data_IF_411234099993
#
_entry.id   IF_411234099993
#
_cell.length_a   1.000
_cell.length_b   1.000
_cell.length_c   1.000
_cell.angle_alpha   90.00
_cell.angle_beta   90.00
_cell.angle_gamma   90.00
#
_symmetry.space_group_name_H-M   'P 1'
#
loop_
_entity.id
_entity.type
_entity.pdbx_description
1 polymer ?
#
# COMPACT_ATOMS: atom_id res chain seq x y z
N UNK A 1 10.10 17.59 -4.34
CA UNK A 1 9.85 18.64 -5.93
C UNK A 1 8.66 18.76 -6.35
N UNK A 2 7.73 20.04 -6.71
CA UNK A 2 6.30 19.53 -7.26
C UNK A 2 6.73 19.32 -8.15
N UNK A 3 6.21 18.43 -9.11
CA UNK A 3 6.50 18.24 -10.79
C UNK A 3 4.69 18.33 -11.24
N UNK A 4 4.20 19.35 -12.14
CA UNK A 4 2.75 19.56 -12.92
C UNK A 4 2.62 18.48 -13.57
N UNK A 5 1.78 17.69 -13.67
CA UNK A 5 1.00 16.56 -14.20
C UNK A 5 0.26 17.98 -15.14
N UNK A 6 -0.47 17.94 -16.19
CA UNK A 6 -1.59 18.19 -16.97
C UNK A 6 -2.48 17.42 -17.23
N UNK A 7 -3.57 17.24 -16.10
CA UNK A 7 -4.63 16.54 -16.08
C UNK A 7 -5.23 16.72 -14.97
N UNK A 8 -5.63 18.34 -14.77
CA UNK A 8 -6.68 18.62 -13.98
C UNK A 8 -7.89 19.49 -15.11
N UNK A 9 -8.93 19.57 -14.37
CA UNK A 9 -10.12 20.09 -14.95
C UNK A 9 -10.04 20.65 -16.53
N UNK A 10 -9.91 20.81 -17.47
CA UNK A 10 -9.94 21.75 -18.82
C UNK A 10 -8.67 22.20 -18.68
N UNK A 11 -7.54 21.92 -18.71
CA UNK A 11 -5.93 21.91 -18.79
C UNK A 11 -5.13 22.50 -17.60
N UNK A 12 -6.21 22.69 -16.41
CA UNK A 12 -5.31 23.06 -15.12
C UNK A 12 -4.49 21.54 -14.20
N UNK A 13 -3.29 21.97 -14.16
CA UNK A 13 -2.15 21.44 -13.45
C UNK A 13 -2.69 20.72 -12.70
N UNK A 14 -1.89 19.38 -12.53
CA UNK A 14 -2.72 18.28 -11.10
C UNK A 14 -0.99 18.18 -10.37
N UNK A 15 -1.38 19.00 -9.13
CA UNK A 15 0.28 18.74 -8.25
C UNK A 15 0.12 17.60 -7.77
N UNK A 16 1.33 17.21 -7.42
CA UNK A 16 1.46 15.83 -6.38
C UNK A 16 2.82 16.44 -5.66
N UNK A 17 2.94 15.70 -4.38
CA UNK A 17 4.42 15.94 -3.68
C UNK A 17 4.50 14.20 -3.98
N UNK A 18 6.21 13.98 -4.21
CA UNK A 18 6.60 12.71 -3.81
C UNK A 18 7.51 12.17 -2.28
N UNK A 19 7.02 11.11 -2.02
CA UNK A 19 7.34 10.67 -0.95
C UNK A 19 8.05 9.54 -1.06
N UNK A 20 9.06 9.19 0.27
CA UNK A 20 9.98 7.76 0.27
C UNK A 20 9.45 7.52 1.82
N UNK A 21 8.76 6.40 1.63
CA UNK A 21 8.05 6.04 2.75
C UNK A 21 8.69 5.16 3.73
N UNK A 22 8.59 4.87 4.97
CA UNK A 22 9.21 4.47 5.93
C UNK A 22 10.85 4.24 5.91
N UNK A 23 10.76 6.10 5.88
CA UNK A 23 12.19 6.34 5.87
C UNK A 23 12.72 7.72 6.22
N UNK A 24 13.84 8.05 6.50
CA UNK A 24 14.32 9.51 7.39
C UNK A 24 15.38 9.87 5.96
N UNK A 25 15.70 8.91 5.05
CA UNK A 25 16.71 9.41 4.08
C UNK A 25 15.99 9.51 2.93
N UNK A 26 16.35 10.51 1.75
CA UNK A 26 15.93 10.60 0.64
C UNK A 26 16.17 9.03 -0.27
N UNK A 27 15.53 8.83 -0.93
CA UNK A 27 15.82 7.81 -2.02
C UNK A 27 16.34 6.47 -1.55
N UNK A 28 15.91 5.93 -0.48
CA UNK A 28 15.88 4.77 0.01
C UNK A 28 14.74 3.98 0.51
N UNK A 29 13.49 4.86 0.76
CA UNK A 29 12.03 4.01 0.72
C UNK A 29 11.19 3.55 -0.25
N UNK A 30 10.08 3.62 0.08
CA UNK A 30 9.10 2.96 -0.89
C UNK A 30 7.78 4.62 -1.49
N UNK A 31 8.68 4.45 -2.56
CA UNK A 31 8.00 5.60 -3.16
C UNK A 31 6.61 5.94 -3.29
N UNK A 32 6.00 6.99 -3.38
CA UNK A 32 4.55 7.32 -3.23
C UNK A 32 4.49 8.46 -3.88
N UNK A 33 3.45 8.64 -5.03
CA UNK A 33 3.02 9.89 -5.34
C UNK A 33 2.00 10.55 -4.48
N UNK A 34 1.32 11.84 -4.04
CA UNK A 34 -0.06 11.71 -3.50
C UNK A 34 0.01 13.09 -3.96
N UNK A 35 -1.14 12.73 -4.79
CA UNK A 35 -2.36 13.58 -5.51
C UNK A 35 -3.20 14.36 -3.99
N UNK A 36 -2.62 15.83 -3.98
CA UNK A 36 -3.02 16.24 -2.63
C UNK A 36 -4.97 16.90 -2.84
N UNK A 37 -5.14 17.21 -4.26
CA UNK A 37 -6.50 17.82 -4.73
C UNK A 37 -6.57 17.34 -6.13
N UNK A 38 -7.32 15.98 -6.14
CA UNK A 38 -7.96 15.60 -7.02
C UNK A 38 -9.00 15.58 -7.61
N UNK A 39 -9.68 16.81 -7.03
CA UNK A 39 -11.27 16.85 -7.35
C UNK A 39 -11.35 16.78 -8.65
N UNK A 40 -12.61 16.01 -9.50
CA UNK A 40 -12.95 15.95 -10.40
C UNK A 40 -11.77 15.33 -11.39
N UNK A 41 -11.14 14.66 -11.09
CA UNK A 41 -10.27 13.61 -11.69
C UNK A 41 -11.24 12.28 -11.43
N UNK A 42 -11.63 11.47 -12.61
CA UNK A 42 -11.83 10.43 -12.85
C UNK A 42 -11.03 9.19 -12.80
N UNK A 43 -11.49 8.30 -12.51
CA UNK A 43 -11.27 7.09 -12.10
C UNK A 43 -10.72 6.14 -13.62
N UNK A 44 -10.49 6.21 -14.31
CA UNK A 44 -10.06 6.08 -15.86
C UNK A 44 -8.47 6.84 -15.44
N UNK A 45 -8.84 8.58 -15.51
CA UNK A 45 -7.52 9.35 -15.96
C UNK A 45 -6.60 9.11 -14.35
N UNK A 46 -7.51 8.70 -13.21
CA UNK A 46 -6.42 8.49 -12.00
C UNK A 46 -5.01 7.13 -12.06
N UNK A 47 -6.25 6.07 -13.05
CA UNK A 47 -5.75 4.70 -13.28
C UNK A 47 -4.30 5.32 -14.50
N UNK A 48 -4.06 5.82 -15.37
CA UNK A 48 -3.48 6.03 -16.08
C UNK A 48 -2.89 7.05 -15.86
N UNK A 49 -2.46 8.17 -14.64
CA UNK A 49 -1.60 8.69 -14.26
C UNK A 49 -1.18 7.57 -13.28
N UNK A 50 -1.38 6.68 -12.47
CA UNK A 50 -0.66 6.15 -11.23
C UNK A 50 -0.04 4.83 -12.23
N UNK A 51 -0.11 4.71 -13.57
CA UNK A 51 0.57 3.78 -14.86
C UNK A 51 1.68 4.68 -15.43
N UNK A 52 1.39 5.90 -15.64
CA UNK A 52 2.98 6.82 -15.66
C UNK A 52 3.39 7.24 -15.19
N UNK A 53 3.39 7.24 -13.58
CA UNK A 53 3.62 7.79 -12.18
C UNK A 53 4.67 5.79 -12.38
N UNK A 54 4.39 4.99 -12.60
CA UNK A 54 4.97 3.77 -12.36
C UNK A 54 5.52 3.73 -10.97
N UNK A 55 5.10 3.84 -9.58
CA UNK A 55 5.38 3.86 -8.74
C UNK A 55 4.38 2.59 -8.35
N UNK A 56 5.16 2.02 -7.16
CA UNK A 56 3.87 0.28 -6.52
C UNK A 56 2.87 1.33 -6.21
N UNK A 57 2.56 2.57 -5.54
CA UNK A 57 0.99 3.37 -5.68
C UNK A 57 1.56 4.84 -5.71
N UNK A 58 0.15 5.10 -6.14
CA UNK A 58 -0.12 6.99 -6.03
C UNK A 58 -1.59 7.01 -5.50
N UNK A 59 -1.69 7.62 -4.79
CA UNK A 59 -3.01 8.51 -4.12
C UNK A 59 -3.93 9.48 -4.56
N UNK A 60 -4.77 9.91 -4.68
CA UNK A 60 -5.63 10.58 -4.87
C UNK A 60 -6.76 11.15 -4.05
N UNK A 61 -6.42 12.45 -3.73
CA UNK A 61 -7.34 13.17 -2.68
C UNK A 61 -8.10 13.33 -2.85
N UNK A 62 -9.19 13.52 -2.69
CA UNK A 62 -10.79 13.95 -2.61
C UNK A 62 -11.56 14.42 -1.64
N UNK A 63 -12.61 14.97 -1.67
CA UNK A 63 -13.56 15.72 -0.19
C UNK A 63 -14.11 14.44 -0.01
N UNK A 64 -14.18 13.75 1.39
CA UNK A 64 -15.38 13.39 1.42
C UNK A 64 -16.60 13.14 1.57
N UNK A 65 -16.95 12.39 1.35
CA UNK A 65 -18.25 11.69 0.97
C UNK A 65 -19.05 10.88 1.88
N UNK A 66 -18.36 11.20 3.29
CA UNK A 66 -19.46 10.07 4.36
C UNK A 66 -18.95 11.54 5.81
N UNK A 67 -20.30 11.58 6.61
CA UNK A 67 -19.96 12.41 7.83
C UNK A 67 -18.97 11.65 8.88
N UNK A 68 -18.48 10.59 9.06
CA UNK A 68 -17.73 9.49 9.54
C UNK A 68 -15.79 9.12 9.39
N UNK A 69 -15.70 10.64 7.76
CA UNK A 69 -14.46 10.45 7.38
C UNK A 69 -14.07 11.92 7.00
N UNK A 70 -12.91 12.30 7.39
CA UNK A 70 -12.34 12.86 7.11
C UNK A 70 -12.09 14.01 5.63
N UNK A 71 -11.92 12.71 5.20
CA UNK A 71 -11.06 13.19 3.47
C UNK A 71 -11.47 11.57 2.71
N UNK A 72 -11.71 11.60 1.71
CA UNK A 72 -11.50 10.65 0.71
C UNK A 72 -10.48 10.27 0.09
N UNK A 73 -9.99 9.20 0.25
CA UNK A 73 -8.10 9.04 -0.68
C UNK A 73 -8.80 7.79 -1.58
N UNK A 74 -8.36 8.07 -2.77
CA UNK A 74 -8.41 6.20 -3.49
C UNK A 74 -6.95 6.22 -3.79
N UNK A 75 -6.79 4.98 -4.08
CA UNK A 75 -5.23 3.96 -4.09
C UNK A 75 -4.78 3.50 -5.25
N UNK A 76 -4.06 3.89 -5.98
CA UNK A 76 -3.96 2.89 -7.45
C UNK A 76 -2.46 2.51 -7.60
N UNK A 77 -2.33 1.06 -8.04
CA UNK A 77 -1.50 0.52 -8.58
C UNK A 77 -1.15 1.09 -10.19
N UNK A 78 0.36 0.82 -10.96
CA UNK A 78 0.40 0.89 -12.30
C UNK A 78 -1.15 -0.24 -12.82
N UNK A 79 -1.77 -1.32 -12.39
CA UNK A 79 -2.70 -1.77 -12.93
C UNK A 79 -3.98 -1.62 -12.92
N UNK A 80 -4.35 -1.87 -11.46
CA UNK A 80 -5.62 -1.63 -10.57
C UNK A 80 -6.18 -0.63 -9.55
N UNK A 81 -7.15 -0.29 -9.15
CA UNK A 81 -7.35 0.64 -7.94
C UNK A 81 -7.39 -0.85 -6.70
N UNK A 82 -6.83 -0.07 -5.56
CA UNK A 82 -6.87 -0.83 -4.12
C UNK A 82 -7.68 -0.36 -3.55
N UNK A 83 -8.17 -1.54 -2.68
CA UNK A 83 -8.85 -1.16 -1.57
C UNK A 83 -9.03 -0.21 -0.31
N UNK A 84 -7.59 -0.61 -0.07
CA UNK A 84 -6.60 -0.39 0.80
C UNK A 84 -4.92 -0.23 0.57
N UNK A 85 -4.21 0.08 1.38
CA UNK A 85 -2.73 0.14 1.15
C UNK A 85 -1.91 0.47 2.33
N UNK A 86 -1.04 0.18 2.86
CA UNK A 86 -0.55 0.73 4.62
C UNK A 86 0.54 1.72 3.94
N UNK A 87 1.41 1.70 3.58
CA UNK A 87 2.72 2.80 2.91
C UNK A 87 1.91 4.07 2.26
N UNK A 88 0.84 3.48 1.32
CA UNK A 88 0.22 5.43 0.97
C UNK A 88 -0.64 5.72 2.07
N UNK A 89 -1.37 5.00 2.67
CA UNK A 89 -2.00 5.87 3.92
C UNK A 89 -0.87 6.62 4.79
N UNK A 90 -0.01 6.00 5.43
CA UNK A 90 1.08 6.75 6.33
C UNK A 90 1.56 7.98 5.33
N UNK A 91 1.80 7.46 4.08
CA UNK A 91 2.61 8.70 3.31
C UNK A 91 2.07 9.82 2.78
N UNK A 92 0.41 9.55 2.11
CA UNK A 92 -0.34 10.47 2.36
C UNK A 92 -0.77 10.87 3.86
N UNK A 93 -1.15 10.68 4.73
CA UNK A 93 -0.52 11.48 6.60
C UNK A 93 0.13 12.15 6.34
N UNK A 94 1.92 12.20 5.99
CA UNK A 94 2.77 13.23 6.59
C UNK A 94 2.25 14.11 4.95
N UNK A 95 2.31 13.76 3.90
CA UNK A 95 1.75 14.71 2.71
C UNK A 95 0.66 15.30 3.10
N UNK A 96 -0.01 15.51 3.79
CA UNK A 96 -1.37 16.26 3.91
C UNK A 96 -0.95 17.02 5.50
N UNK A 97 -0.28 16.22 6.14
CA UNK A 97 0.05 17.18 7.70
C UNK A 97 1.15 18.58 6.76
N UNK A 98 1.75 18.12 5.93
CA UNK A 98 2.90 18.89 5.05
C UNK A 98 2.52 20.03 4.88
N UNK A 99 1.36 19.74 3.58
CA UNK A 99 0.61 20.84 2.96
C UNK A 99 -0.49 21.78 3.99
N UNK A 100 -0.49 20.97 5.47
CA UNK A 100 -1.53 21.94 6.19
C UNK A 100 -2.80 21.18 6.31
N UNK A 101 -3.18 20.59 5.54
CA UNK A 101 -4.90 19.71 5.51
C UNK A 101 -4.59 18.86 6.98
N UNK A 102 -4.25 18.30 7.64
CA UNK A 102 -4.11 17.83 8.80
C UNK A 102 -3.18 18.79 9.92
N UNK A 103 -4.33 19.71 10.29
CA UNK A 103 -4.03 20.34 11.50
C UNK A 103 -3.01 20.25 12.20
N UNK A 104 -1.53 20.93 12.77
CA UNK A 104 -1.09 20.91 13.66
C UNK A 104 -1.16 20.19 15.24
N UNK A 105 -1.07 19.24 15.72
CA UNK A 105 -1.53 18.82 16.92
C UNK A 105 -2.86 17.69 16.86
N UNK A 106 -3.44 17.69 15.59
CA UNK A 106 -4.72 16.58 15.64
C UNK A 106 -4.00 15.27 16.21
N UNK A 107 -4.91 14.54 16.89
CA UNK A 107 -4.44 13.52 17.14
C UNK A 107 -4.50 12.10 16.71
N UNK A 108 -6.04 12.45 15.72
CA UNK A 108 -6.24 11.14 14.76
C UNK A 108 -6.93 12.01 13.56
N UNK A 109 -6.98 11.48 12.21
CA UNK A 109 -7.07 11.46 10.94
C UNK A 109 -7.91 10.39 10.65
N UNK A 110 -8.99 10.23 10.14
CA UNK A 110 -9.93 9.87 8.87
C UNK A 110 -10.04 9.19 7.94
N UNK A 111 -9.25 8.50 6.90
CA UNK A 111 -9.48 8.31 5.47
C UNK A 111 -11.02 7.08 5.08
N UNK A 112 -11.64 8.08 4.23
CA UNK A 112 -12.10 7.04 3.29
C UNK A 112 -12.03 6.51 2.88
N UNK A 113 -11.29 5.31 2.73
CA UNK A 113 -10.60 4.00 1.72
C UNK A 113 -12.05 3.10 1.14
N UNK A 114 -11.53 2.33 -0.18
CA UNK A 114 -12.50 1.45 -0.26
C UNK A 114 -13.45 0.49 0.69
N UNK A 115 -12.56 0.52 1.46
CA UNK A 115 -12.67 -0.93 2.63
C UNK A 115 -13.81 -0.28 3.62
N UNK A 116 -13.69 0.99 3.43
CA UNK A 116 -14.58 2.00 4.11
C UNK A 116 -13.80 3.38 5.43
N UNK A 117 -14.14 3.42 6.25
CA UNK A 117 -13.58 4.19 7.16
C UNK A 117 -11.98 4.27 8.05
N UNK A 118 -11.01 4.84 7.43
CA UNK A 118 -9.83 3.53 8.08
C UNK A 118 -8.95 5.24 9.11
N UNK A 119 -8.82 5.29 10.27
CA UNK A 119 -8.43 6.06 11.14
C UNK A 119 -6.63 5.95 11.35
N UNK A 120 -5.91 7.00 11.32
CA UNK A 120 -4.82 6.72 11.70
C UNK A 120 -4.77 7.93 12.95
N UNK A 121 -3.25 7.33 13.96
CA UNK A 121 -3.42 7.88 15.01
C UNK A 121 -2.02 9.07 14.66
N UNK A 122 -1.48 10.07 15.52
CA UNK A 122 -0.81 11.19 14.74
C UNK A 122 0.27 11.27 16.11
N UNK A 123 1.58 11.56 15.90
CA UNK A 123 2.67 11.93 17.04
C UNK A 123 3.10 13.22 16.53
N UNK A 124 3.08 13.90 17.14
CA UNK A 124 3.54 15.23 16.52
C UNK A 124 5.10 15.37 16.90
N UNK A 125 5.80 15.77 17.20
CA UNK A 125 7.60 16.98 17.49
C UNK A 125 7.71 18.11 17.39
N UNK A 126 8.84 18.41 17.69
CA UNK A 126 8.95 20.11 17.20
C UNK A 126 8.83 20.69 15.52
N UNK A 127 9.42 19.65 14.90
CA UNK A 127 9.94 19.72 13.61
C UNK A 127 8.60 19.38 12.60
N UNK A 128 7.18 18.77 13.44
CA UNK A 128 5.85 18.41 12.60
C UNK A 128 5.35 17.22 12.55
N UNK A 129 4.89 16.60 12.24
CA UNK A 129 4.18 15.51 12.00
C UNK A 129 5.57 14.11 12.63
N UNK A 130 5.86 12.88 13.04
CA UNK A 130 6.83 12.65 13.70
C UNK A 130 6.42 10.90 13.63
N UNK A 131 5.69 10.16 13.73
CA UNK A 131 4.63 9.42 13.24
C UNK A 131 3.31 9.04 13.71
N UNK A 132 3.06 7.88 12.69
CA UNK A 132 1.86 7.62 12.23
C UNK A 132 1.53 6.10 12.81
N UNK A 133 0.60 5.97 12.97
CA UNK A 133 -0.42 4.71 13.81
C UNK A 133 -1.47 4.29 12.85
N UNK A 134 -1.46 3.55 11.82
CA UNK A 134 -2.73 2.65 11.35
C UNK A 134 -3.00 1.02 11.94
N UNK A 135 -3.93 1.51 12.19
CA UNK A 135 -4.59 0.26 12.92
C UNK A 135 -5.37 -0.42 11.78
N UNK A 136 -4.82 -1.95 11.49
CA UNK A 136 -5.04 -2.66 10.82
C UNK A 136 -6.33 -3.41 11.03
N UNK A 137 -6.86 -3.99 10.25
CA UNK A 137 -8.07 -4.88 10.20
C UNK A 137 -7.35 -6.25 11.20
N UNK A 138 -7.79 -7.13 12.38
CA UNK A 138 -7.56 -8.44 12.81
C UNK A 138 -7.25 -9.34 11.49
N UNK A 139 -6.22 -9.89 11.54
CA UNK A 139 -5.83 -11.11 10.04
C UNK A 139 -6.36 -12.12 9.97
N UNK A 140 -7.07 -12.85 9.11
CA UNK A 140 -7.78 -13.20 8.67
C UNK A 140 -6.72 -14.63 8.13
N UNK A 141 -6.54 -15.93 7.97
CA UNK A 141 -5.62 -16.99 7.87
C UNK A 141 -6.34 -17.81 6.72
N UNK A 142 -5.94 -17.68 5.69
CA UNK A 142 -6.70 -18.46 4.99
C UNK A 142 -5.75 -20.21 4.88
N UNK A 143 -6.08 -20.44 3.60
CA UNK A 143 -4.94 -22.02 3.54
C UNK A 143 -3.97 -22.20 4.19
N UNK A 144 -3.15 -23.64 4.58
CA UNK A 144 -1.83 -23.32 4.71
C UNK A 144 -1.43 -23.87 3.07
N UNK A 145 -0.62 -23.81 3.08
CA UNK A 145 0.26 -24.34 1.57
C UNK A 145 1.35 -25.89 1.81
N UNK A 146 0.79 -26.81 1.50
CA UNK A 146 1.81 -28.12 2.24
C UNK A 146 2.73 -28.17 1.10
N UNK A 147 3.08 -27.88 0.15
CA UNK A 147 3.61 -27.99 -0.99
C UNK A 147 5.33 -26.79 -0.78
N UNK A 148 5.53 -26.82 -0.10
CA UNK A 148 6.69 -26.19 0.58
C UNK A 148 8.32 -26.14 0.07
N UNK A 149 8.25 -27.51 -1.00
CA UNK A 149 9.25 -27.46 -2.12
C UNK A 149 8.81 -26.56 -3.34
N UNK A 150 7.76 -26.63 -3.34
CA UNK A 150 7.25 -25.93 -4.90
C UNK A 150 7.40 -24.33 -4.64
N UNK A 151 6.72 -23.98 -3.25
CA UNK A 151 7.08 -22.94 -2.43
C UNK A 151 8.38 -21.81 -3.20
N UNK A 152 8.92 -23.27 -2.26
CA UNK A 152 11.11 -22.35 -1.61
C UNK A 152 11.54 -22.37 -3.43
N UNK A 153 11.20 -23.38 -4.58
CA UNK A 153 11.52 -23.05 -5.93
C UNK A 153 11.08 -21.56 -6.51
N UNK A 154 9.84 -21.49 -6.24
CA UNK A 154 9.17 -20.45 -6.99
C UNK A 154 9.72 -19.01 -6.43
N UNK A 155 11.23 -19.12 -5.36
CA UNK A 155 11.70 -18.03 -4.72
C UNK A 155 13.39 -18.18 -5.15
N UNK A 156 13.88 -19.67 -5.93
CA UNK A 156 14.81 -19.73 -5.87
C UNK A 156 15.57 -20.06 -4.99
N UNK A 157 15.15 -20.57 -3.64
CA UNK A 157 15.11 -21.26 -3.10
C UNK A 157 15.09 -22.54 -2.32
N UNK A 158 15.91 -23.14 -1.52
CA UNK A 158 15.26 -24.68 -1.32
C UNK A 158 14.35 -24.76 0.35
N UNK A 159 14.14 -26.26 0.41
CA UNK A 159 13.40 -26.38 1.24
C UNK A 159 13.83 -25.59 2.81
N UNK A 160 14.67 -26.17 3.20
CA UNK A 160 15.70 -25.67 4.06
C UNK A 160 15.64 -23.90 4.67
N UNK A 161 15.67 -23.46 3.34
CA UNK A 161 16.06 -21.69 3.44
C UNK A 161 14.33 -21.34 4.40
N UNK A 162 13.32 -22.12 4.12
CA UNK A 162 12.36 -21.95 4.90
C UNK A 162 12.17 -22.46 6.56
N UNK A 163 11.56 -20.89 7.09
CA UNK A 163 11.31 -21.81 8.59
C UNK A 163 10.41 -22.84 8.97
N UNK A 164 11.38 -23.76 9.73
CA UNK A 164 10.71 -25.03 10.12
C UNK A 164 9.04 -24.69 10.94
N UNK A 165 8.80 -23.74 12.08
CA UNK A 165 8.07 -23.63 13.07
C UNK A 165 6.83 -23.02 12.40
N UNK A 166 6.97 -22.27 11.21
CA UNK A 166 6.01 -21.23 10.55
C UNK A 166 5.36 -21.94 9.21
N UNK A 167 4.12 -21.88 8.93
CA UNK A 167 3.05 -22.57 7.94
C UNK A 167 3.43 -21.61 6.80
N UNK A 168 3.95 -21.65 5.88
CA UNK A 168 3.17 -21.45 4.69
C UNK A 168 1.82 -21.02 4.36
N UNK A 169 1.53 -19.34 4.30
CA UNK A 169 0.25 -19.36 4.48
C UNK A 169 -0.61 -18.29 3.81
N UNK A 170 -1.82 -18.37 3.54
CA UNK A 170 -2.08 -17.10 3.01
C UNK A 170 -3.02 -16.24 4.17
N UNK A 171 -2.09 -15.15 4.31
CA UNK A 171 -3.01 -14.01 5.39
C UNK A 171 -3.38 -12.93 4.95
N UNK A 172 -4.62 -12.31 5.18
CA UNK A 172 -5.40 -10.95 4.82
C UNK A 172 -5.76 -10.16 5.59
N UNK A 173 -5.08 -8.76 5.91
CA UNK A 173 -5.51 -7.31 6.82
C UNK A 173 -6.38 -6.73 5.81
N UNK A 174 -6.99 -7.29 4.85
CA UNK A 174 -7.89 -6.66 3.81
C UNK A 174 -7.44 -6.57 2.15
N UNK A 175 -6.24 -7.12 2.09
CA UNK A 175 -5.54 -7.84 0.95
C UNK A 175 -4.89 -9.19 1.18
N UNK A 176 -5.10 -10.18 0.77
CA UNK A 176 -4.71 -11.11 0.68
C UNK A 176 -3.05 -11.68 0.29
N UNK A 177 -2.25 -12.07 1.08
CA UNK A 177 -0.90 -12.07 0.63
C UNK A 177 -0.63 -13.86 1.04
N UNK A 178 0.26 -14.48 0.41
CA UNK A 178 0.97 -15.86 0.56
C UNK A 178 2.20 -15.14 1.57
N UNK A 179 2.18 -15.54 2.75
CA UNK A 179 3.16 -15.38 3.69
C UNK A 179 4.07 -16.48 3.35
N UNK A 180 5.80 -16.35 3.28
CA UNK A 180 6.45 -17.26 3.65
C UNK A 180 7.75 -16.95 3.96
N UNK A 181 7.31 -17.97 5.51
CA UNK A 181 8.47 -17.63 6.16
C UNK A 181 9.62 -18.38 6.15
N UNK A 182 10.67 -17.60 5.87
CA UNK A 182 12.21 -17.47 5.26
C UNK A 182 13.16 -17.87 6.91
N UNK A 183 13.78 -18.86 7.08
CA UNK A 183 14.67 -18.74 8.16
C UNK A 183 15.86 -17.96 8.53
N UNK A 184 16.20 -17.02 8.02
CA UNK A 184 16.79 -15.93 8.05
C UNK A 184 16.90 -14.73 6.84
N UNK A 185 17.77 -13.51 7.21
CA UNK A 185 18.23 -12.43 6.54
C UNK A 185 19.05 -12.42 5.22
N UNK A 186 19.68 -13.53 4.82
CA UNK A 186 20.59 -14.43 3.59
C UNK A 186 19.66 -15.16 3.21
N UNK A 187 18.71 -15.97 3.49
CA UNK A 187 17.63 -16.47 2.66
C UNK A 187 16.45 -15.21 2.09
N UNK A 188 16.11 -14.30 2.72
CA UNK A 188 15.59 -13.28 2.44
C UNK A 188 16.26 -12.66 1.01
N UNK A 189 17.66 -12.38 1.42
CA UNK A 189 18.43 -11.61 0.22
C UNK A 189 18.72 -12.22 -1.22
N UNK A 190 18.66 -13.43 -0.92
CA UNK A 190 19.10 -14.93 -1.91
C UNK A 190 17.45 -15.38 -2.44
N UNK A 191 16.29 -14.69 -2.05
CA UNK A 191 15.27 -14.66 -3.22
C UNK A 191 14.80 -14.12 -4.04
N UNK A 192 14.37 -14.89 -5.02
CA UNK A 192 14.39 -14.52 -6.69
C UNK A 192 12.98 -14.79 -7.16
N UNK A 193 12.21 -14.09 -7.06
CA UNK A 193 10.74 -14.59 -7.74
C UNK A 193 10.63 -14.97 -8.93
N UNK A 194 10.32 -16.75 -9.13
CA UNK A 194 9.98 -16.66 -10.65
C UNK A 194 8.47 -16.55 -10.61
N UNK A 195 8.02 -16.08 -11.48
CA UNK A 195 6.33 -15.38 -11.84
C UNK A 195 5.81 -16.78 -12.45
N UNK A 196 6.98 -17.44 -13.46
CA UNK A 196 5.90 -18.15 -14.22
C UNK A 196 5.53 -19.72 -13.13
N UNK A 197 6.83 -19.89 -11.62
CA UNK A 197 6.32 -20.70 -10.50
C UNK A 197 5.50 -20.60 -9.99
N UNK A 198 5.26 -19.05 -9.73
CA UNK A 198 4.24 -18.83 -8.84
C UNK A 198 2.83 -19.01 -9.44
N UNK A 199 2.88 -19.01 -10.86
CA UNK A 199 1.67 -19.13 -11.48
C UNK A 199 1.02 -20.37 -11.09
N UNK A 200 2.00 -21.36 -11.72
CA UNK A 200 1.67 -22.79 -10.98
C UNK A 200 1.48 -23.15 -10.34
N UNK A 201 2.11 -22.84 -8.76
CA UNK A 201 1.47 -22.91 -7.94
C UNK A 201 -0.06 -22.12 -7.29
N UNK A 202 -0.14 -21.27 -7.78
CA UNK A 202 -1.87 -20.46 -7.91
C UNK A 202 -2.60 -21.51 -8.37
N UNK A 203 -2.42 -22.16 -9.12
CA UNK A 203 -3.48 -23.32 -9.91
C UNK A 203 -3.15 -24.18 -8.78
N UNK A 204 -2.20 -24.77 -8.47
CA UNK A 204 -2.60 -25.97 -7.41
C UNK A 204 -2.90 -25.55 -5.74
N UNK A 205 -2.87 -24.14 -5.61
CA UNK A 205 -3.65 -24.26 -4.39
C UNK A 205 -5.12 -23.43 -4.50
N UNK A 206 -6.04 -23.68 -3.11
CA UNK A 206 -7.32 -23.79 -3.28
C UNK A 206 -7.77 -22.32 -3.20
N UNK A 207 -7.99 -21.01 -3.75
CA UNK A 207 -8.05 -19.78 -3.37
C UNK A 207 -9.16 -19.61 -2.26
N UNK A 208 -8.73 -19.05 -1.29
CA UNK A 208 -10.13 -18.26 -0.33
C UNK A 208 -10.97 -17.33 -1.38
N UNK A 209 -12.31 -17.72 -1.33
CA UNK A 209 -13.52 -16.98 -2.33
C UNK A 209 -13.38 -15.94 -1.43
N UNK A 210 -13.51 -14.49 -1.64
CA UNK A 210 -14.05 -13.31 -0.84
C UNK A 210 -15.23 -13.44 -0.23
N UNK A 211 -15.41 -13.29 1.10
CA UNK A 211 -16.84 -13.02 1.50
C UNK A 211 -17.11 -11.89 0.62
N UNK A 212 -18.39 -12.56 0.01
CA UNK A 212 -19.41 -11.68 -0.85
C UNK A 212 -19.49 -10.04 0.13
#
# INVERSE_FOLDING_TARGET
GCVCVEAGRRGMPLFFLHYDVFTDKPLVGNQLAVFTDAQGVDAARMQAIAREMNFSESTFILPTERPDTDIRMRIFTPYNEMPMAGHPTIGSTFALAHSGVIKKGAKRFVFGLNIGPTPVDLEWADGGLSFVWMTQRPPTFGPVVGQRAAVADALSLTAEDLAENLPVQEVSCGVPYLVVPVRDHQAVDRAVPDSAGFGRLCDDVPRSVPPG
#
